data_IF_771350785186
#
_entry.id   IF_771350785186
#
_cell.length_a   1.000
_cell.length_b   1.000
_cell.length_c   1.000
_cell.angle_alpha   90.00
_cell.angle_beta   90.00
_cell.angle_gamma   90.00
#
_symmetry.space_group_name_H-M   'P 1'
#
loop_
_entity.id
_entity.type
_entity.pdbx_description
1 polymer ?
#
# COMPACT_ATOMS: atom_id res chain seq x y z
N UNK A 1 -0.02 -8.82 12.07
CA UNK A 1 -0.63 -9.87 11.11
C UNK A 1 0.90 -10.39 9.94
N UNK A 2 0.46 -11.32 9.48
CA UNK A 2 1.73 -11.77 8.32
C UNK A 2 1.30 -11.03 7.11
N UNK A 3 2.19 -11.02 6.31
CA UNK A 3 1.55 -10.55 4.81
C UNK A 3 0.56 -11.64 4.12
N UNK A 4 0.79 -12.65 4.46
CA UNK A 4 0.07 -13.38 3.88
C UNK A 4 -1.83 -13.76 4.77
N UNK A 5 -1.50 -12.68 5.85
CA UNK A 5 -3.26 -12.35 6.40
C UNK A 5 -3.45 -11.63 6.25
N UNK A 6 -2.76 -10.29 5.34
CA UNK A 6 -3.70 -8.77 5.20
C UNK A 6 -3.39 -9.36 3.49
N UNK A 7 -3.09 -9.93 2.59
CA UNK A 7 -2.92 -9.84 1.10
C UNK A 7 -4.67 -9.74 0.58
N UNK A 8 -5.17 -10.86 1.04
CA UNK A 8 -7.12 -10.60 1.38
C UNK A 8 -7.39 -9.05 1.27
N UNK A 9 -7.16 -8.72 2.33
CA UNK A 9 -7.62 -7.15 2.73
C UNK A 9 -6.94 -6.24 1.76
N UNK A 10 -6.12 -6.33 1.21
CA UNK A 10 -4.99 -5.41 0.25
C UNK A 10 -5.99 -5.31 -1.04
N UNK A 11 -6.10 -6.64 -1.45
CA UNK A 11 -6.97 -7.56 -2.20
C UNK A 11 -8.66 -6.88 -2.47
N UNK A 12 -9.28 -6.58 -1.44
CA UNK A 12 -10.41 -5.54 -0.88
C UNK A 12 -9.80 -3.85 -0.78
N UNK A 13 -8.84 -3.61 -1.11
CA UNK A 13 -8.70 -1.85 -1.40
C UNK A 13 -8.32 -1.55 -0.16
N UNK A 14 -8.13 -2.46 1.04
CA UNK A 14 -7.86 -1.61 2.46
C UNK A 14 -6.37 -1.68 2.46
N UNK A 15 -6.39 -0.71 3.59
CA UNK A 15 -4.84 -0.01 3.97
C UNK A 15 -3.98 -0.87 5.32
N UNK A 16 -2.78 -1.00 4.38
CA UNK A 16 -2.25 -1.80 5.39
C UNK A 16 -0.41 -1.20 5.67
N UNK A 17 -0.02 -0.92 6.97
CA UNK A 17 1.23 -0.41 7.17
C UNK A 17 2.23 -1.54 8.07
N UNK A 18 3.28 -1.25 8.20
CA UNK A 18 4.05 -2.53 9.05
C UNK A 18 4.62 -1.23 10.42
N UNK A 19 4.41 -1.77 11.64
CA UNK A 19 4.75 -0.67 12.87
C UNK A 19 6.13 -0.86 13.15
N UNK A 20 7.08 -1.48 12.37
CA UNK A 20 8.37 -1.37 12.70
C UNK A 20 9.09 -0.55 10.77
N UNK A 21 7.94 0.24 10.37
CA UNK A 21 8.95 1.49 9.54
C UNK A 21 9.07 2.32 10.02
N UNK A 22 9.95 2.56 10.39
CA UNK A 22 10.80 4.01 11.00
C UNK A 22 10.83 5.67 10.22
N UNK A 23 10.35 5.91 8.99
CA UNK A 23 9.95 6.58 8.44
C UNK A 23 8.95 7.17 7.88
N UNK A 24 8.10 7.90 6.57
CA UNK A 24 7.11 8.69 6.57
C UNK A 24 6.17 7.83 5.94
N UNK A 25 6.29 6.57 5.33
CA UNK A 25 5.15 5.74 5.06
C UNK A 25 4.03 5.75 5.60
N UNK A 26 2.61 5.89 4.99
CA UNK A 26 1.72 5.69 6.30
C UNK A 26 1.31 4.71 5.27
N UNK A 27 0.83 3.62 4.63
CA UNK A 27 0.24 2.63 3.82
C UNK A 27 0.72 2.29 2.66
N UNK A 28 0.54 0.98 2.51
CA UNK A 28 0.15 0.25 1.15
C UNK A 28 -1.57 0.24 0.57
N UNK A 29 -1.32 -0.01 -0.39
CA UNK A 29 -2.80 0.00 -0.66
C UNK A 29 -2.83 -0.96 -2.05
N UNK A 30 -3.68 -0.99 -2.37
CA UNK A 30 -4.06 -2.17 -4.11
C UNK A 30 -4.74 -0.94 -5.10
N UNK A 31 -4.50 -0.48 -5.97
CA UNK A 31 -5.09 0.24 -7.25
C UNK A 31 -5.42 -0.28 -8.36
N UNK A 32 -6.47 -0.25 -8.69
CA UNK A 32 -7.03 -1.13 -10.35
C UNK A 32 -7.27 -0.24 -11.36
N UNK A 33 -7.54 1.28 -11.13
CA UNK A 33 -7.72 2.28 -11.59
C UNK A 33 -7.29 3.39 -11.26
N UNK A 34 -7.04 4.38 -12.71
CA UNK A 34 -6.54 5.78 -12.35
C UNK A 34 -7.27 6.90 -12.74
N UNK A 35 -6.94 7.95 -11.97
CA UNK A 35 -7.49 9.41 -12.98
C UNK A 35 -7.06 9.61 -13.82
N UNK A 36 -6.75 9.74 -15.59
CA UNK A 36 -6.52 10.94 -16.21
C UNK A 36 -7.42 11.75 -16.46
N UNK A 37 -7.16 12.91 -17.39
CA UNK A 37 -7.88 14.13 -17.78
C UNK A 37 -9.05 14.24 -17.29
N UNK A 38 -9.97 13.42 -16.11
CA UNK A 38 -11.00 13.93 -15.68
C UNK A 38 -11.88 12.27 -15.95
N UNK A 39 -10.88 11.60 -16.21
CA UNK A 39 -11.41 9.79 -16.90
C UNK A 39 -11.07 9.20 -16.15
N UNK A 40 -11.28 8.12 -15.50
CA UNK A 40 -11.29 6.81 -14.48
C UNK A 40 -11.07 6.12 -15.79
N UNK A 41 -9.37 5.42 -15.96
CA UNK A 41 -9.26 4.37 -16.51
C UNK A 41 -9.09 3.02 -15.87
N UNK A 42 -8.95 1.45 -16.49
CA UNK A 42 -8.90 0.68 -15.42
C UNK A 42 -7.32 0.64 -16.14
N UNK A 43 -6.71 -0.12 -14.93
CA UNK A 43 -5.35 -0.37 -15.24
C UNK A 43 -5.14 -1.45 -14.46
N UNK A 44 -4.07 -2.43 -15.01
CA UNK A 44 -3.11 -3.44 -14.53
C UNK A 44 -3.13 -3.36 -13.05
N UNK A 45 -3.47 -3.75 -12.24
CA UNK A 45 -3.19 -3.81 -10.88
C UNK A 45 -2.05 -3.55 -10.26
N UNK A 46 -1.61 -2.37 -9.39
CA UNK A 46 -0.26 -2.64 -8.26
C UNK A 46 -0.63 -1.96 -7.14
N UNK A 47 0.13 -2.37 -6.26
CA UNK A 47 0.06 -1.57 -5.38
C UNK A 47 1.06 -0.59 -5.26
N UNK A 48 0.52 0.28 -3.86
CA UNK A 48 0.91 2.02 -4.17
C UNK A 48 1.47 2.37 -2.54
N UNK A 49 2.48 2.71 -2.48
CA UNK A 49 2.66 3.23 -0.91
C UNK A 49 2.59 4.47 -0.84
N UNK A 50 1.55 5.03 0.18
CA UNK A 50 1.04 6.70 0.17
C UNK A 50 2.44 7.20 1.35
N UNK A 51 3.64 8.05 1.13
CA UNK A 51 4.80 8.57 2.17
C UNK A 51 4.43 10.58 2.35
N UNK A 52 4.27 10.63 3.29
CA UNK A 52 4.34 12.04 3.75
C UNK A 52 5.63 12.69 4.15
N UNK A 53 5.38 14.05 3.89
CA UNK A 53 6.69 14.82 4.02
C UNK A 53 7.81 14.97 2.35
N UNK A 54 9.11 14.95 2.58
CA UNK A 54 9.86 15.28 1.54
C UNK A 54 9.51 14.30 0.84
N UNK A 55 8.96 14.32 -0.51
CA UNK A 55 8.42 13.14 -1.45
C UNK A 55 7.24 12.42 -1.33
N UNK A 56 6.12 13.17 -0.46
CA UNK A 56 4.68 13.02 -0.46
C UNK A 56 4.11 13.09 -1.64
N UNK A 57 3.63 11.95 -1.47
CA UNK A 57 2.65 11.31 -2.38
C UNK A 57 2.26 10.01 -2.67
N UNK A 58 2.14 9.31 -3.78
CA UNK A 58 1.77 7.83 -3.90
C UNK A 58 3.13 6.88 -5.22
N UNK A 59 3.76 6.11 -4.79
CA UNK A 59 4.92 5.54 -5.52
C UNK A 59 4.50 4.03 -5.66
N UNK A 60 5.18 3.22 -6.76
CA UNK A 60 4.77 1.61 -6.66
C UNK A 60 5.52 1.29 -5.86
N UNK A 61 4.36 0.45 -5.27
CA UNK A 61 5.86 -0.24 -4.20
C UNK A 61 5.31 -1.60 -4.21
N UNK A 62 6.69 -2.19 -4.44
CA UNK A 62 6.81 -4.18 -4.57
C UNK A 62 7.31 -4.81 -3.19
N UNK A 63 6.57 -5.57 -2.66
CA UNK A 63 6.99 -5.71 -1.37
C UNK A 63 8.43 -6.40 -1.37
N UNK A 64 9.34 -6.43 -0.60
CA UNK A 64 10.34 -6.68 -0.65
C UNK A 64 10.39 -8.07 0.07
N UNK A 65 11.12 -9.35 0.37
CA UNK A 65 11.79 -10.44 1.15
C UNK A 65 11.17 -9.83 2.58
N UNK A 66 11.82 -8.80 3.04
CA UNK A 66 11.58 -8.26 4.39
C UNK A 66 10.02 -8.01 4.71
N UNK A 67 9.28 -7.64 3.92
CA UNK A 67 7.64 -7.00 3.82
C UNK A 67 7.07 -8.34 3.91
N UNK A 68 7.57 -9.55 3.35
CA UNK A 68 6.53 -10.92 3.10
C UNK A 68 7.19 -11.71 4.03
N UNK A 69 8.33 -11.31 4.67
CA UNK A 69 8.14 -12.35 6.01
C UNK A 69 7.88 -11.08 7.40
N UNK A 70 7.11 -10.43 7.13
CA UNK A 70 6.88 -9.37 8.11
C UNK A 70 5.94 -9.95 8.83
N UNK A 71 5.62 -9.64 10.44
CA UNK A 71 4.95 -10.39 10.78
C UNK A 71 3.86 -9.12 11.70
N UNK A 72 4.31 -7.74 11.43
CA UNK A 72 4.23 -6.30 12.16
C UNK A 72 3.17 -5.67 11.44
N UNK A 73 2.59 -6.31 10.20
CA UNK A 73 1.54 -5.23 9.68
C UNK A 73 0.12 -5.18 10.25
N UNK A 74 -0.30 -3.85 10.17
CA UNK A 74 -1.11 -3.20 11.42
C UNK A 74 -2.21 -2.83 9.59
N UNK A 75 -3.42 -3.02 10.40
CA UNK A 75 -4.89 -2.12 9.55
C UNK A 75 -4.80 -1.11 9.46
N UNK A 76 -4.98 -0.09 8.82
CA UNK A 76 -5.39 1.76 9.22
C UNK A 76 -6.31 1.71 8.44
N UNK A 77 -6.90 2.89 9.18
CA UNK A 77 -8.31 3.17 8.94
C UNK A 77 -7.90 4.59 8.73
N UNK A 78 -8.87 5.85 7.73
CA UNK A 78 -8.67 7.17 7.29
C UNK A 78 -9.80 7.83 8.70
#
# INVERSE_FOLDING_TARGET
MTFEEILPGLKAKKKYVRSGWGGAENYVQLFDSIEQNGQALEVTPYFLINVSGDGEGFSMWAPTPCDVLAEDWVEVHD
#
